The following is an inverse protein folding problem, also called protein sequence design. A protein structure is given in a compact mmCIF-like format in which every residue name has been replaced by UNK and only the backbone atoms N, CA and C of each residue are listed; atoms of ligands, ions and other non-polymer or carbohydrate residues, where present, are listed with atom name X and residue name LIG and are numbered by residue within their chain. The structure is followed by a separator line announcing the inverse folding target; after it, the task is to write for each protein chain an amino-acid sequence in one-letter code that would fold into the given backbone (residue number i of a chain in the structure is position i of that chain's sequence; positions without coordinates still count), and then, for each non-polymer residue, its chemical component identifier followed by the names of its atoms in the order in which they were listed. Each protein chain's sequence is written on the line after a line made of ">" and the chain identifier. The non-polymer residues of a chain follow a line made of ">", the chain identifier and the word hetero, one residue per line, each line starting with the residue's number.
data_IF_903395796080
#
_entry.id   IF_903395796080
#
_cell.length_a   1.000
_cell.length_b   1.000
_cell.length_c   1.000
_cell.angle_alpha   90.00
_cell.angle_beta   90.00
_cell.angle_gamma   90.00
#
_symmetry.space_group_name_H-M   'P 1'
#
loop_
_entity.id
_entity.type
_entity.pdbx_description
1 polymer ?
#
# COMPACT_ATOMS: atom_id res chain seq x y z
N UNK A 1 10.43 15.86 -5.10
CA UNK A 1 9.90 14.44 -4.64
C UNK A 1 9.07 14.06 -5.70
N UNK A 2 9.09 12.10 -5.33
CA UNK A 2 8.44 11.23 -5.72
C UNK A 2 7.01 11.71 -5.47
N UNK A 3 6.08 11.37 -6.35
CA UNK A 3 4.71 11.63 -6.37
C UNK A 3 3.83 10.62 -5.11
N UNK A 4 4.47 9.44 -5.29
CA UNK A 4 3.63 8.21 -4.56
C UNK A 4 4.40 8.65 -3.08
N UNK A 5 5.21 9.23 -3.17
CA UNK A 5 5.67 9.48 -1.13
C UNK A 5 4.69 10.73 -0.91
N UNK A 6 4.81 11.50 -1.79
CA UNK A 6 4.00 12.96 -1.00
C UNK A 6 2.98 12.39 -1.19
N UNK A 7 1.86 11.55 -1.65
CA UNK A 7 0.58 11.42 -1.76
C UNK A 7 0.30 10.66 -0.13
N UNK A 8 0.96 9.54 -0.48
CA UNK A 8 1.23 8.68 1.04
C UNK A 8 1.37 9.51 2.10
N UNK A 9 2.48 10.72 2.27
CA UNK A 9 2.62 11.62 3.55
C UNK A 9 1.43 12.24 3.70
N UNK A 10 0.89 13.04 2.66
CA UNK A 10 -0.40 13.50 3.10
C UNK A 10 -1.20 12.50 3.39
N UNK A 11 -1.75 11.54 3.07
CA UNK A 11 -2.71 10.48 3.68
C UNK A 11 -2.38 10.45 5.41
N UNK A 12 -0.83 9.62 5.35
CA UNK A 12 -0.34 9.61 6.97
C UNK A 12 -1.11 10.42 7.71
N UNK A 13 -0.80 12.30 7.61
CA UNK A 13 -1.17 12.92 8.24
C UNK A 13 -2.70 13.02 8.00
N UNK A 14 -3.67 12.88 7.37
CA UNK A 14 -5.25 13.01 7.13
C UNK A 14 -5.67 11.86 7.89
N UNK A 15 -4.81 10.65 8.03
CA UNK A 15 -5.46 9.54 9.14
C UNK A 15 -4.89 9.73 10.35
N UNK A 16 -3.97 10.65 10.85
CA UNK A 16 -2.82 10.09 11.73
C UNK A 16 -2.08 9.07 12.09
N UNK A 17 -2.07 8.48 10.70
CA UNK A 17 -1.24 7.13 10.79
C UNK A 17 0.23 7.24 11.40
N UNK A 18 0.45 6.94 12.81
CA UNK A 18 1.86 7.18 13.47
C UNK A 18 2.66 6.78 13.63
N UNK A 19 1.74 5.18 13.53
CA UNK A 19 2.41 3.72 13.90
C UNK A 19 2.38 2.50 12.43
N UNK A 20 3.00 1.53 12.39
CA UNK A 20 2.35 0.63 12.06
C UNK A 20 0.61 0.46 11.82
N UNK A 21 0.17 0.63 10.70
CA UNK A 21 -1.01 0.55 10.91
C UNK A 21 -1.98 -1.08 10.86
N UNK A 22 -2.55 -1.36 11.80
CA UNK A 22 -3.04 -2.90 11.42
C UNK A 22 -3.91 -3.22 10.39
N UNK A 23 -4.44 -4.23 10.25
CA UNK A 23 -5.51 -4.64 9.18
C UNK A 23 -7.06 -3.92 9.20
N UNK A 24 -7.70 -3.66 10.23
CA UNK A 24 -8.05 -3.54 10.71
C UNK A 24 -8.47 -1.68 10.20
N UNK A 25 -7.52 -1.26 11.41
CA UNK A 25 -7.14 0.25 10.63
C UNK A 25 -7.07 0.81 9.11
N UNK A 26 -6.27 -0.04 8.70
CA UNK A 26 -5.61 0.18 6.89
C UNK A 26 -7.64 -0.10 5.97
N UNK A 27 -8.23 -0.53 6.36
CA UNK A 27 -9.79 -1.33 6.03
C UNK A 27 -10.05 -0.24 6.29
N UNK A 28 -10.31 0.79 7.56
CA UNK A 28 -11.08 1.93 7.59
C UNK A 28 -10.88 3.14 7.28
N UNK A 29 -8.84 3.45 7.12
CA UNK A 29 -8.64 4.44 6.29
C UNK A 29 -8.77 4.23 4.77
N UNK A 30 -9.29 2.70 3.97
CA UNK A 30 -9.79 2.68 2.96
C UNK A 30 -11.56 3.20 2.40
N UNK A 31 -12.25 2.58 3.33
CA UNK A 31 -13.48 3.13 3.73
C UNK A 31 -13.67 4.73 3.79
N UNK A 32 -12.98 5.31 4.60
CA UNK A 32 -13.09 6.60 4.74
C UNK A 32 -12.72 7.68 3.62
N UNK A 33 -11.67 6.89 2.53
CA UNK A 33 -11.38 7.42 1.54
C UNK A 33 -12.22 7.30 0.05
N UNK A 34 -13.52 6.60 0.78
CA UNK A 34 -14.46 5.35 -0.69
C UNK A 34 -13.88 5.00 -1.21
N UNK A 35 -12.99 4.25 -1.37
CA UNK A 35 -12.62 3.11 -1.85
C UNK A 35 -13.34 1.69 -1.53
N UNK A 36 -14.44 0.94 -2.28
CA UNK A 36 -15.17 -0.04 -1.94
C UNK A 36 -14.25 -1.22 -2.00
N UNK A 37 -14.43 -2.40 -0.55
CA UNK A 37 -13.71 -3.25 -0.50
C UNK A 37 -14.78 -4.82 -0.64
N UNK A 38 -14.13 -5.53 -1.59
CA UNK A 38 -15.41 -6.86 -1.57
C UNK A 38 -14.26 -7.63 -1.93
N UNK A 39 -14.43 -9.01 -1.18
CA UNK A 39 -13.83 -10.43 -1.44
C UNK A 39 -14.91 -11.04 -2.79
N UNK A 40 -13.60 -11.88 -3.53
CA UNK A 40 -14.06 -12.38 -4.43
C UNK A 40 -13.30 -13.55 -4.53
N UNK A 41 -13.84 -14.99 -5.22
CA UNK A 41 -12.80 -16.25 -5.63
C UNK A 41 -12.56 -15.69 -6.77
N UNK A 42 -10.95 -15.29 -6.77
CA UNK A 42 -10.47 -15.36 -8.58
C UNK A 42 -9.71 -16.90 -8.35
N UNK A 43 -10.02 -17.25 -9.23
CA UNK A 43 -8.93 -18.32 -10.22
C UNK A 43 -7.39 -17.77 -10.77
N UNK A 44 -6.32 -19.05 -9.95
CA UNK A 44 -5.43 -18.60 -10.42
C UNK A 44 -4.18 -18.04 -8.78
N UNK A 45 -3.30 -16.93 -9.69
CA UNK A 45 -1.97 -16.66 -9.00
C UNK A 45 -2.61 -14.93 -8.32
N UNK A 46 -3.97 -14.48 -8.90
CA UNK A 46 -4.39 -13.12 -8.90
C UNK A 46 -5.03 -12.95 -7.11
N UNK A 47 -4.29 -12.06 -6.38
CA UNK A 47 -4.82 -11.63 -5.07
C UNK A 47 -5.36 -10.53 -5.42
N UNK A 48 -5.05 -9.49 -5.87
CA UNK A 48 -6.47 -8.40 -5.94
C UNK A 48 -6.47 -7.91 -6.78
N UNK A 49 -7.67 -6.92 -6.80
CA UNK A 49 -7.97 -6.16 -8.47
C UNK A 49 -8.50 -4.73 -8.11
N UNK A 50 -7.78 -3.63 -8.53
CA UNK A 50 -8.76 -2.61 -8.44
C UNK A 50 -9.02 -1.52 -9.92
N UNK A 51 -10.24 -1.01 -9.45
CA UNK A 51 -11.01 -0.91 -10.53
C UNK A 51 -11.43 0.42 -10.35
N UNK A 52 -11.75 1.71 -11.51
CA UNK A 52 -11.76 2.48 -11.43
C UNK A 52 -13.39 2.35 -12.62
N UNK A 53 -14.10 2.72 -12.16
CA UNK A 53 -15.34 3.42 -13.24
C UNK A 53 -15.52 4.98 -13.60
N UNK A 54 -15.77 4.87 -14.96
CA UNK A 54 -16.24 6.13 -15.14
C UNK A 54 -16.81 7.17 -14.57
N UNK A 55 -17.91 6.66 -13.66
CA UNK A 55 -18.75 7.38 -12.79
C UNK A 55 -18.15 7.63 -11.53
N UNK A 56 -16.62 7.26 -11.25
CA UNK A 56 -15.95 7.51 -9.92
C UNK A 56 -16.24 6.51 -9.42
N UNK A 57 -16.74 5.53 -9.46
CA UNK A 57 -16.59 4.62 -8.47
C UNK A 57 -15.53 3.56 -8.30
N UNK A 58 -14.87 3.09 -7.38
CA UNK A 58 -13.58 2.86 -7.04
C UNK A 58 -13.77 1.66 -5.87
N UNK A 59 -13.84 0.68 -6.53
CA UNK A 59 -13.01 -0.76 -5.99
C UNK A 59 -12.30 -1.55 -6.05
N UNK A 60 -11.76 -1.83 -4.74
CA UNK A 60 -10.52 -3.25 -4.57
C UNK A 60 -11.33 -4.45 -4.40
N UNK A 61 -10.96 -5.41 -5.13
CA UNK A 61 -11.52 -7.17 -4.65
C UNK A 61 -10.08 -7.82 -4.17
N UNK A 62 -10.29 -8.54 -3.47
CA UNK A 62 -9.35 -9.47 -2.26
C UNK A 62 -9.89 -10.57 -3.08
N UNK A 63 -8.75 -11.63 -2.53
CA UNK A 63 -9.47 -12.91 -2.58
C UNK A 63 -9.26 -13.18 -1.38
N UNK A 64 -10.45 -14.59 -0.86
CA UNK A 64 -10.82 -15.05 -0.12
C UNK A 64 -9.10 -16.08 0.34
N UNK A 65 -9.19 -15.72 1.53
CA UNK A 65 -8.48 -16.87 2.60
C UNK A 65 -7.26 -15.91 2.61
N UNK A 66 -6.97 -14.81 2.04
CA UNK A 66 -5.69 -14.26 2.16
C UNK A 66 -5.16 -13.93 3.51
N UNK A 67 -3.95 -14.26 3.96
CA UNK A 67 -3.29 -13.55 5.30
C UNK A 67 -3.35 -11.84 5.74
N UNK A 68 -2.91 -11.60 6.92
CA UNK A 68 -2.85 -10.74 6.74
C UNK A 68 -1.92 -9.59 6.15
N UNK A 69 -0.73 -10.20 6.14
CA UNK A 69 0.06 -9.66 5.29
C UNK A 69 0.23 -9.03 4.12
N UNK A 70 -0.61 -10.29 3.40
CA UNK A 70 -0.76 -9.48 1.77
C UNK A 70 -2.18 -8.93 2.08
N UNK A 71 -3.24 -8.98 2.69
CA UNK A 71 -4.50 -7.93 2.82
C UNK A 71 -3.89 -6.43 3.36
N UNK A 72 -2.90 -6.48 3.89
CA UNK A 72 -2.49 -5.39 4.47
C UNK A 72 -2.01 -4.42 3.17
N UNK A 73 -1.14 -5.26 2.28
CA UNK A 73 -0.58 -4.92 0.67
C UNK A 73 -0.82 -4.60 0.07
N UNK A 74 -2.51 -5.25 -0.36
CA UNK A 74 -3.15 -5.08 -0.94
C UNK A 74 -4.35 -3.85 -0.99
N UNK A 75 -4.47 -3.86 0.07
CA UNK A 75 -5.31 -2.26 1.16
C UNK A 75 -4.19 -1.14 0.42
N UNK A 76 -3.19 -0.98 1.25
CA UNK A 76 -2.23 -0.03 1.16
C UNK A 76 -1.92 -0.07 -0.96
N UNK A 77 -1.67 -0.86 -1.46
CA UNK A 77 -1.97 -0.89 -2.93
C UNK A 77 -3.36 -0.09 -3.61
N UNK A 78 -4.32 -0.28 -2.88
CA UNK A 78 -5.38 0.02 -3.48
C UNK A 78 -5.75 1.47 -3.35
N UNK A 79 -5.44 2.05 -1.82
CA UNK A 79 -5.27 3.41 -1.78
C UNK A 79 -4.49 4.09 -2.21
N UNK A 80 -2.67 3.51 -2.68
CA UNK A 80 -1.93 4.14 -3.48
C UNK A 80 -2.96 4.27 -5.01
N UNK A 81 -3.13 3.92 -5.50
CA UNK A 81 -3.85 3.94 -6.87
C UNK A 81 -4.92 5.09 -6.76
N UNK A 82 -5.68 5.13 -5.80
CA UNK A 82 -7.03 5.75 -5.23
C UNK A 82 -6.15 7.52 -5.05
N UNK A 83 -5.45 7.52 -4.66
CA UNK A 83 -4.69 8.65 -4.75
C UNK A 83 -3.96 8.98 -5.43
N UNK A 84 -2.91 8.54 -6.00
CA UNK A 84 -2.00 8.69 -7.38
C UNK A 84 -2.96 9.37 -8.37
N UNK A 85 -4.15 8.80 -8.87
CA UNK A 85 -5.16 8.60 -9.72
C UNK A 85 -4.69 8.25 -11.18
N UNK A 86 -5.35 7.65 -11.57
CA UNK A 86 -5.38 6.60 -12.85
C UNK A 86 -6.04 7.03 -14.13
N UNK A 87 -6.35 6.73 -15.06
CA UNK A 87 -7.46 6.90 -16.61
C UNK A 87 -8.78 6.99 -16.22
N UNK A 88 -9.01 7.31 -16.47
CA UNK A 88 -10.58 7.57 -16.13
C UNK A 88 -11.70 6.61 -15.71
N UNK A 89 -11.13 5.11 -16.50
CA UNK A 89 -11.83 3.89 -16.35
C UNK A 89 -10.55 3.07 -16.29
N UNK A 90 -10.43 2.11 -15.33
CA UNK A 90 -9.17 1.17 -15.55
C UNK A 90 -9.50 -0.07 -14.49
N UNK A 91 -8.85 -1.24 -14.80
CA UNK A 91 -8.51 -2.47 -14.10
C UNK A 91 -6.95 -2.34 -14.26
N UNK A 92 -6.74 -2.47 -12.73
CA UNK A 92 -5.33 -2.76 -12.35
C UNK A 92 -5.51 -4.01 -11.34
N UNK A 93 -4.54 -5.19 -12.15
CA UNK A 93 -4.50 -6.32 -10.95
C UNK A 93 -2.92 -5.92 -10.47
N UNK A 94 -3.03 -6.67 -9.35
CA UNK A 94 -1.76 -5.72 -8.28
C UNK A 94 -0.56 -6.95 -8.78
N UNK A 95 0.27 -6.32 -9.21
CA UNK A 95 1.47 -7.26 -9.68
C UNK A 95 2.80 -7.16 -8.54
N UNK A 96 3.20 -8.33 -7.86
CA UNK A 96 4.52 -8.09 -7.89
C UNK A 96 5.98 -9.33 -8.70
N UNK A 97 6.78 -8.66 -8.75
CA UNK A 97 7.41 -7.26 -8.82
C UNK A 97 6.62 -6.41 -9.75
N UNK A 98 6.78 -5.55 -9.77
CA UNK A 98 6.54 -3.80 -10.13
C UNK A 98 7.18 -3.85 -11.42
N UNK A 99 6.17 -3.70 -12.58
CA UNK A 99 6.68 -3.73 -14.12
C UNK A 99 6.95 -1.98 -14.86
N UNK A 100 6.42 -1.29 -13.88
CA UNK A 100 6.55 0.13 -14.97
C UNK A 100 6.71 1.10 -13.37
N UNK A 101 6.94 2.27 -13.82
CA UNK A 101 7.37 3.65 -13.05
C UNK A 101 6.31 4.04 -12.43
N UNK A 102 4.62 3.74 -12.62
CA UNK A 102 3.76 4.03 -12.21
C UNK A 102 3.44 2.83 -10.61
N UNK A 103 3.73 1.51 -11.16
CA UNK A 103 3.78 0.78 -10.23
C UNK A 103 4.77 0.72 -9.21
N UNK A 104 5.72 1.43 -9.64
CA UNK A 104 6.93 1.36 -8.53
C UNK A 104 6.05 2.81 -7.79
N UNK A 105 6.13 3.94 -8.45
CA UNK A 105 5.31 4.92 -7.13
C UNK A 105 4.24 4.59 -6.31
N UNK A 106 3.43 3.62 -6.94
CA UNK A 106 2.42 2.78 -5.88
C UNK A 106 3.02 2.20 -4.55
N UNK A 107 4.16 1.02 -5.56
CA UNK A 107 4.78 0.36 -4.27
C UNK A 107 5.41 1.38 -3.10
N UNK A 108 6.19 2.52 -3.88
CA UNK A 108 6.58 3.02 -2.71
C UNK A 108 5.68 4.15 -1.73
N UNK A 109 4.38 4.30 -2.26
CA UNK A 109 3.40 4.74 -1.49
C UNK A 109 2.98 3.59 -0.40
N UNK A 110 2.88 2.64 -0.94
CA UNK A 110 2.36 1.51 -0.05
C UNK A 110 3.63 1.02 1.55
N UNK A 111 4.79 1.36 0.78
CA UNK A 111 5.98 0.77 1.29
C UNK A 111 5.58 2.20 3.02
N UNK A 112 5.74 3.09 2.66
CA UNK A 112 5.23 4.24 3.29
C UNK A 112 4.20 3.90 4.43
N UNK A 113 2.92 4.21 4.12
CA UNK A 113 1.82 4.22 4.72
C UNK A 113 1.67 2.97 6.09
N UNK A 114 2.74 1.66 5.09
CA UNK A 114 2.59 0.83 5.48
C UNK A 114 3.62 0.59 7.32
N UNK A 115 4.57 1.66 6.83
CA UNK A 115 5.36 2.04 7.93
C UNK A 115 5.94 3.44 7.83
N UNK A 116 5.05 4.35 8.64
CA UNK A 116 5.22 5.65 8.35
C UNK A 116 6.40 6.33 8.81
N UNK A 117 6.70 7.39 8.47
CA UNK A 117 8.00 7.94 9.41
C UNK A 117 8.42 8.41 10.43
N UNK A 118 7.20 8.56 10.93
CA UNK A 118 7.59 8.31 12.70
C UNK A 118 8.07 7.21 13.21
N UNK A 119 7.74 5.92 12.53
CA UNK A 119 8.22 4.49 13.21
C UNK A 119 10.05 4.89 13.02
N UNK A 120 10.16 5.01 14.40
CA UNK A 120 11.65 5.02 14.03
C UNK A 120 12.30 3.64 13.45
N UNK A 121 13.13 4.12 12.89
CA UNK A 121 13.87 2.90 11.68
C UNK A 121 15.58 3.03 12.41
N UNK A 122 16.04 2.41 13.12
CA UNK A 122 17.60 2.56 13.59
C UNK A 122 18.63 2.09 12.52
N UNK A 123 18.67 3.27 11.29
CA UNK A 123 19.09 3.21 10.25
C UNK A 123 20.88 2.46 10.68
N UNK A 124 21.13 1.38 9.93
CA UNK A 124 21.97 0.21 10.57
C UNK A 124 22.07 -0.71 11.02
N UNK A 125 21.17 -0.50 12.13
CA UNK A 125 21.02 -1.53 12.71
C UNK A 125 19.40 -2.75 12.65
N UNK A 126 18.80 -1.95 11.73
CA UNK A 126 17.00 -2.42 11.54
C UNK A 126 17.56 -3.15 10.35
N UNK A 127 17.14 -4.59 10.22
CA UNK A 127 16.78 -5.50 8.83
C UNK A 127 15.76 -5.52 8.31
N UNK A 128 15.28 -5.53 7.06
CA UNK A 128 14.46 -5.70 6.34
C UNK A 128 13.35 -7.08 7.31
N UNK A 129 14.07 -8.32 7.53
CA UNK A 129 13.49 -9.02 7.95
C UNK A 129 12.56 -8.78 9.36
N UNK A 130 13.34 -7.65 10.38
CA UNK A 130 12.70 -7.40 11.70
C UNK A 130 11.22 -6.38 11.40
N UNK A 131 11.46 -5.31 10.20
CA UNK A 131 10.57 -4.63 10.11
C UNK A 131 9.26 -5.56 9.53
N UNK A 132 9.70 -6.66 8.49
CA UNK A 132 8.62 -7.72 7.99
C UNK A 132 7.85 -8.43 8.84
N UNK A 133 8.68 -8.53 9.94
CA UNK A 133 8.06 -9.26 11.14
C UNK A 133 7.06 -8.31 12.14
N UNK A 134 8.02 -7.28 12.48
CA UNK A 134 6.50 -5.89 13.06
C UNK A 134 5.48 -5.46 12.62
N UNK A 135 5.88 -5.23 11.08
CA UNK A 135 5.16 -4.63 11.05
C UNK A 135 3.64 -5.31 9.80
N UNK A 136 4.36 -7.01 9.71
CA UNK A 136 3.41 -7.95 9.59
C UNK A 136 3.25 -7.91 7.55
N UNK A 137 4.32 -7.17 7.25
CA UNK A 137 4.31 -6.86 5.50
C UNK A 137 5.37 -7.74 4.98
N UNK A 138 5.35 -7.94 3.47
CA UNK A 138 6.37 -8.34 2.88
C UNK A 138 7.96 -8.22 2.84
N UNK A 139 8.53 -9.30 2.77
CA UNK A 139 10.36 -8.65 3.36
C UNK A 139 10.77 -7.37 1.94
N UNK A 140 10.14 -7.95 0.58
CA UNK A 140 10.54 -6.44 -0.38
C UNK A 140 9.68 -5.26 0.44
N UNK A 141 8.73 -5.30 0.40
CA UNK A 141 8.19 -3.77 0.91
C UNK A 141 8.76 -3.33 1.94
N UNK A 142 9.54 -4.30 3.13
CA UNK A 142 10.36 -3.61 4.01
C UNK A 142 11.47 -3.01 3.82
N UNK A 143 12.21 -3.94 2.91
CA UNK A 143 13.64 -3.33 1.66
C UNK A 143 13.58 -2.17 1.56
N UNK A 144 12.30 -2.28 0.47
CA UNK A 144 11.83 -0.70 -0.14
C UNK A 144 11.61 0.16 0.77
N UNK A 145 10.98 -0.24 2.02
CA UNK A 145 10.40 1.23 2.80
C UNK A 145 12.30 1.70 3.49
N UNK A 146 13.23 1.18 3.79
CA UNK A 146 14.24 1.23 4.46
C UNK A 146 15.31 2.31 3.29
N UNK A 147 14.79 1.85 2.41
CA UNK A 147 16.00 2.15 0.80
C UNK A 147 15.21 3.85 0.78
N UNK A 148 14.13 4.03 0.92
CA UNK A 148 13.51 5.33 0.88
C UNK A 148 13.61 6.17 2.17
N UNK A 149 13.55 5.83 3.13
CA UNK A 149 14.13 6.20 4.28
C UNK A 149 15.24 6.75 4.43
N UNK A 150 16.53 6.24 3.65
CA UNK A 150 17.70 6.62 3.43
C UNK A 150 18.01 7.94 2.88
N UNK A 151 17.03 7.37 1.67
CA UNK A 151 17.32 8.66 0.49
C UNK A 151 16.70 9.72 0.65
N UNK A 152 15.12 9.66 1.62
CA UNK A 152 14.40 10.76 1.58
C UNK A 152 13.74 11.52 2.85
N UNK A 153 14.14 10.39 4.02
CA UNK A 153 13.35 10.77 5.38
C UNK A 153 14.36 11.01 6.58
N UNK A 154 15.21 11.01 6.24
CA UNK A 154 16.97 11.65 6.84
C UNK A 154 16.99 13.23 7.07
#
# INVERSE_FOLDING_TARGET
>A
MNLGLGKALMLVEKHHVYSTPSYPQLHEIVLQEGLLVKFFSFNGGIKGVYCCSLDGIELLTLQNGLGETELKHILAYGLAFHCLGSAPAHIKVMRDPPQNRFDDDVENFASVLLVPPRVRLDYGRITPGEISLRARISRSLAKRRINIARRFLV
#
